data_IF_035099721938
#
_entry.id   IF_035099721938
#
_cell.length_a   1.000
_cell.length_b   1.000
_cell.length_c   1.000
_cell.angle_alpha   90.00
_cell.angle_beta   90.00
_cell.angle_gamma   90.00
#
_symmetry.space_group_name_H-M   'P 1'
#
loop_
_entity.id
_entity.type
_entity.pdbx_description
1 polymer ?
#
# COMPACT_ATOMS: atom_id res chain seq x y z
N UNK A 1 -34.07 -21.10 -55.33
CA UNK A 1 -32.89 -20.97 -54.45
C UNK A 1 -32.90 -19.69 -53.60
N UNK A 2 -33.15 -19.89 -52.33
CA UNK A 2 -33.04 -18.65 -51.32
C UNK A 2 -31.88 -19.05 -50.45
N UNK A 3 -30.83 -17.12 -50.67
CA UNK A 3 -29.52 -17.30 -49.95
C UNK A 3 -30.22 -16.80 -48.31
N UNK A 4 -29.41 -17.26 -47.39
CA UNK A 4 -29.58 -16.54 -45.95
C UNK A 4 -28.42 -15.46 -45.91
N UNK A 5 -28.52 -14.65 -45.47
CA UNK A 5 -27.54 -13.54 -44.90
C UNK A 5 -26.99 -13.82 -43.38
N UNK A 6 -25.90 -13.51 -43.76
CA UNK A 6 -25.22 -13.44 -42.37
C UNK A 6 -24.03 -12.20 -42.40
N UNK A 7 -24.62 -11.02 -41.44
CA UNK A 7 -24.01 -10.29 -41.22
C UNK A 7 -23.05 -10.14 -40.52
N UNK A 8 -21.80 -9.60 -40.85
CA UNK A 8 -20.25 -9.46 -40.46
C UNK A 8 -20.15 -9.05 -38.44
N UNK A 9 -19.91 -9.93 -37.53
CA UNK A 9 -19.13 -9.40 -36.52
C UNK A 9 -18.26 -8.34 -36.69
N UNK A 10 -18.42 -7.27 -36.33
CA UNK A 10 -17.41 -6.37 -36.10
C UNK A 10 -16.73 -6.84 -35.07
N UNK A 11 -15.74 -7.11 -34.97
CA UNK A 11 -14.46 -6.81 -33.69
C UNK A 11 -14.07 -5.08 -33.62
N UNK A 12 -14.74 -4.81 -32.67
CA UNK A 12 -14.56 -3.59 -32.06
C UNK A 12 -13.51 -4.01 -30.90
N UNK A 13 -12.27 -3.91 -31.22
CA UNK A 13 -11.10 -3.83 -30.37
C UNK A 13 -11.31 -2.54 -29.35
N UNK A 14 -11.77 -3.00 -28.32
CA UNK A 14 -12.03 -1.51 -26.80
C UNK A 14 -10.58 -1.80 -26.48
N UNK A 15 -9.82 -0.84 -27.15
CA UNK A 15 -8.40 -0.47 -26.38
C UNK A 15 -9.31 0.74 -25.20
N UNK A 16 -8.57 -0.18 -24.42
CA UNK A 16 -9.11 0.44 -22.93
C UNK A 16 -7.51 1.42 -22.88
N UNK A 17 -7.68 2.38 -22.68
CA UNK A 17 -7.04 3.48 -22.18
C UNK A 17 -6.72 3.00 -20.75
N UNK A 18 -5.58 2.43 -20.52
CA UNK A 18 -4.91 2.68 -19.13
C UNK A 18 -4.91 4.41 -19.16
N UNK A 19 -5.12 4.85 -18.09
CA UNK A 19 -5.36 6.18 -17.23
C UNK A 19 -4.15 5.89 -16.54
N UNK A 20 -3.28 7.00 -16.20
CA UNK A 20 -1.91 6.76 -15.27
C UNK A 20 -2.86 6.92 -14.23
N UNK A 21 -2.57 6.02 -13.14
CA UNK A 21 -3.59 5.47 -11.66
C UNK A 21 -2.19 5.03 -11.04
N UNK A 22 -2.53 5.51 -9.30
CA UNK A 22 -1.10 5.33 -8.38
C UNK A 22 -0.77 3.59 -8.30
N UNK A 23 0.25 3.71 -7.57
CA UNK A 23 0.64 2.72 -6.87
C UNK A 23 1.76 2.76 -6.46
N UNK A 24 2.23 2.55 -5.27
CA UNK A 24 3.58 2.70 -4.11
C UNK A 24 3.95 3.92 -4.11
N UNK A 25 2.99 4.60 -3.11
CA UNK A 25 3.93 5.07 -2.43
C UNK A 25 3.73 4.37 -1.44
N UNK A 26 5.69 3.98 -1.52
CA UNK A 26 6.01 3.41 0.04
C UNK A 26 5.36 4.95 1.31
N UNK A 27 5.19 4.57 1.79
CA UNK A 27 5.14 5.86 3.10
C UNK A 27 6.47 5.96 3.68
N UNK A 28 6.87 7.04 2.81
CA UNK A 28 8.10 8.05 3.55
C UNK A 28 7.60 8.51 4.96
N UNK A 29 8.36 7.95 5.86
CA UNK A 29 8.25 8.31 6.92
C UNK A 29 9.36 9.94 6.62
N UNK A 30 8.55 11.11 6.45
CA UNK A 30 9.16 12.44 6.45
C UNK A 30 10.22 13.01 7.84
N UNK A 31 10.99 12.35 7.88
CA UNK A 31 11.83 12.07 8.85
C UNK A 31 12.60 13.60 8.32
N UNK A 32 12.00 14.48 8.16
CA UNK A 32 12.84 15.90 8.11
C UNK A 32 13.32 15.94 9.68
N UNK A 33 14.13 15.49 10.18
CA UNK A 33 15.13 15.56 11.23
C UNK A 33 15.70 17.26 11.52
N UNK A 34 15.18 17.50 12.45
CA UNK A 34 15.63 19.15 13.02
C UNK A 34 17.29 19.92 12.56
N UNK A 35 17.09 20.15 11.75
CA UNK A 35 18.32 21.03 11.63
C UNK A 35 18.56 22.38 12.85
N UNK A 36 19.01 22.21 13.59
CA UNK A 36 19.75 23.07 14.42
C UNK A 36 20.47 23.99 14.18
N UNK A 37 20.11 24.65 13.32
CA UNK A 37 20.95 26.18 12.79
C UNK A 37 19.90 27.51 13.15
N UNK A 38 21.02 27.67 13.94
CA UNK A 38 20.83 29.23 14.84
C UNK A 38 21.49 30.41 13.51
N UNK A 39 20.09 31.03 13.19
CA UNK A 39 20.63 31.91 12.16
C UNK A 39 18.89 32.26 11.33
N UNK A 40 18.06 33.76 11.98
CA UNK A 40 16.91 34.44 12.06
C UNK A 40 16.61 34.79 10.38
N UNK A 41 15.37 34.13 10.14
CA UNK A 41 14.52 34.98 9.01
C UNK A 41 13.34 34.24 8.92
N UNK A 42 12.30 35.10 9.03
CA UNK A 42 11.24 34.13 8.98
C UNK A 42 10.53 34.13 7.38
N UNK A 43 11.20 32.90 6.72
CA UNK A 43 10.58 32.12 5.50
C UNK A 43 9.63 31.10 5.70
N UNK A 44 8.51 30.64 5.09
CA UNK A 44 7.79 29.46 5.09
C UNK A 44 9.20 28.45 4.47
N UNK A 45 9.33 27.44 5.31
CA UNK A 45 10.70 26.42 4.76
C UNK A 45 10.02 26.00 3.18
N UNK A 46 10.75 26.42 2.25
CA UNK A 46 11.22 25.41 0.97
C UNK A 46 10.92 24.16 0.93
N UNK A 47 9.73 23.57 -0.07
CA UNK A 47 9.70 22.59 -0.12
C UNK A 47 10.55 21.69 -0.71
N UNK A 48 11.65 21.00 -0.53
CA UNK A 48 12.86 20.55 -1.06
C UNK A 48 12.39 19.79 -2.64
N UNK A 49 13.11 20.14 -3.52
CA UNK A 49 13.48 20.08 -4.69
C UNK A 49 13.65 18.24 -4.84
N UNK A 50 12.83 17.65 -6.19
CA UNK A 50 13.77 16.00 -6.12
C UNK A 50 14.93 16.00 -6.27
N UNK A 51 15.71 16.81 -6.61
CA UNK A 51 17.31 16.98 -6.68
C UNK A 51 17.88 16.94 -5.28
N UNK A 52 17.33 17.83 -4.43
CA UNK A 52 17.75 17.98 -3.12
C UNK A 52 17.15 16.67 -2.35
N UNK A 53 16.17 15.86 -2.75
CA UNK A 53 15.84 14.94 -2.00
C UNK A 53 16.31 13.62 -1.96
N UNK A 54 16.97 13.64 -3.69
CA UNK A 54 17.77 12.43 -3.98
C UNK A 54 19.25 12.75 -3.42
N UNK A 55 19.62 13.62 -2.81
CA UNK A 55 21.04 14.04 -2.47
C UNK A 55 20.88 13.99 -1.16
N UNK A 56 20.04 14.08 -0.12
CA UNK A 56 19.55 13.83 1.57
C UNK A 56 20.09 12.52 1.17
N UNK A 57 18.54 12.11 0.27
CA UNK A 57 18.89 10.30 1.04
C UNK A 57 20.30 9.92 0.39
N UNK A 58 21.22 10.08 -0.42
CA UNK A 58 22.42 9.42 -0.68
C UNK A 58 23.42 9.89 0.39
N UNK A 59 23.19 10.46 1.52
CA UNK A 59 23.74 10.84 2.28
C UNK A 59 23.46 10.29 4.04
N UNK A 60 22.10 9.59 4.03
CA UNK A 60 21.65 8.45 4.78
C UNK A 60 22.50 7.37 4.95
N UNK A 61 22.81 7.20 6.21
CA UNK A 61 23.86 6.05 7.14
C UNK A 61 23.49 4.39 6.75
N UNK A 62 22.66 4.65 6.95
CA UNK A 62 21.73 3.07 6.85
C UNK A 62 21.08 2.44 5.47
N UNK A 63 21.61 1.23 5.20
CA UNK A 63 21.25 1.44 3.68
C UNK A 63 19.77 1.15 3.27
N UNK A 64 18.90 0.52 4.33
CA UNK A 64 17.55 0.68 4.19
C UNK A 64 16.81 1.62 4.50
N UNK A 65 17.02 2.74 4.74
CA UNK A 65 16.48 4.01 5.15
C UNK A 65 16.89 4.62 3.80
N UNK A 66 17.86 4.38 3.09
CA UNK A 66 18.42 5.38 2.12
C UNK A 66 17.47 4.55 0.38
N UNK A 67 17.67 3.28 0.95
CA UNK A 67 16.76 2.54 -0.01
C UNK A 67 15.20 2.58 -0.20
N UNK A 68 14.69 2.94 1.20
CA UNK A 68 13.25 3.34 1.08
C UNK A 68 12.85 4.99 0.65
N UNK A 69 13.99 5.86 1.08
CA UNK A 69 13.46 6.92 0.48
C UNK A 69 13.83 7.21 -1.11
N UNK A 70 14.76 6.34 -1.48
CA UNK A 70 14.97 6.67 -2.95
C UNK A 70 13.94 6.19 -3.34
N UNK A 71 13.65 4.81 -3.36
CA UNK A 71 11.71 4.55 -3.81
C UNK A 71 11.04 5.35 -4.43
N UNK A 72 10.67 6.08 -2.76
CA UNK A 72 9.59 6.47 -2.02
C UNK A 72 9.49 7.90 -3.60
N UNK A 73 10.92 8.54 -3.15
CA UNK A 73 11.60 9.52 -4.47
C UNK A 73 10.54 9.28 -5.99
N UNK A 74 11.13 8.56 -6.25
CA UNK A 74 10.85 7.54 -7.72
C UNK A 74 9.63 7.24 -7.89
N UNK A 75 8.58 6.80 -6.56
CA UNK A 75 7.78 6.87 -7.38
C UNK A 75 6.91 8.26 -7.51
N UNK A 76 7.56 9.13 -6.70
CA UNK A 76 6.88 11.01 -6.75
C UNK A 76 6.94 10.95 -7.97
N UNK A 77 8.59 10.85 -8.90
CA UNK A 77 9.28 11.40 -10.01
C UNK A 77 8.11 10.45 -11.20
N UNK A 78 7.96 8.94 -11.16
CA UNK A 78 6.90 8.26 -11.89
C UNK A 78 6.02 8.96 -12.10
N UNK A 79 5.02 9.24 -10.98
CA UNK A 79 3.58 10.23 -11.10
C UNK A 79 3.96 11.59 -10.72
N UNK A 80 5.15 12.07 -11.54
CA UNK A 80 5.38 13.53 -12.19
C UNK A 80 5.97 13.30 -13.58
N UNK A 81 5.19 11.69 -14.15
CA UNK A 81 6.19 11.39 -15.35
C UNK A 81 7.27 11.60 -15.54
N UNK A 82 8.10 11.82 -15.35
CA UNK A 82 9.76 11.96 -14.58
C UNK A 82 10.24 10.72 -14.64
N UNK A 83 10.66 9.44 -15.55
CA UNK A 83 10.47 8.23 -15.53
C UNK A 83 12.19 8.12 -15.72
N UNK A 84 12.82 9.03 -16.25
CA UNK A 84 14.37 8.77 -16.14
C UNK A 84 14.82 9.11 -14.38
N UNK A 85 14.45 10.09 -13.90
CA UNK A 85 15.15 10.23 -12.83
C UNK A 85 14.01 9.56 -11.81
N UNK A 86 13.31 8.93 -12.19
CA UNK A 86 12.51 7.91 -11.03
C UNK A 86 13.58 6.64 -11.56
N UNK A 87 13.80 6.59 -12.21
CA UNK A 87 14.86 5.26 -12.50
C UNK A 87 16.19 5.52 -12.04
N UNK A 88 16.99 6.38 -12.00
CA UNK A 88 18.16 6.90 -11.59
C UNK A 88 18.14 6.66 -10.38
N UNK A 89 16.65 6.99 -9.55
CA UNK A 89 16.67 6.62 -8.18
C UNK A 89 16.85 5.37 -7.60
N UNK A 90 16.01 4.48 -8.59
CA UNK A 90 16.07 2.92 -8.41
C UNK A 90 17.29 2.58 -8.50
N UNK A 91 17.99 2.93 -9.15
CA UNK A 91 19.10 2.00 -9.31
C UNK A 91 20.31 2.59 -8.65
N UNK A 92 19.74 3.95 -7.19
CA UNK A 92 20.73 4.23 -6.80
C UNK A 92 20.42 3.17 -5.36
N UNK A 93 19.23 3.17 -5.10
CA UNK A 93 18.38 2.43 -4.37
C UNK A 93 18.96 1.12 -4.17
N UNK A 94 19.06 0.32 -5.54
CA UNK A 94 19.57 -1.02 -5.60
C UNK A 94 21.02 -1.08 -5.28
N UNK A 95 21.73 -0.17 -5.14
CA UNK A 95 22.94 -0.22 -4.77
C UNK A 95 23.11 -0.13 -3.36
N UNK A 96 21.89 -0.20 -2.77
CA UNK A 96 21.62 -0.25 -1.33
C UNK A 96 21.57 -1.25 -0.61
N UNK A 97 20.39 -1.61 -1.59
CA UNK A 97 19.52 -3.01 -1.18
C UNK A 97 20.72 -4.13 -1.47
N UNK A 98 21.57 -4.06 -2.16
CA UNK A 98 22.57 -5.12 -2.38
C UNK A 98 23.15 -5.77 -0.96
N UNK A 99 23.20 -4.68 -0.23
CA UNK A 99 23.31 -5.08 1.39
C UNK A 99 22.30 -5.51 2.44
N UNK A 100 21.03 -5.49 1.76
CA UNK A 100 20.24 -5.49 3.17
C UNK A 100 19.93 -7.56 2.72
N UNK A 101 19.31 -8.18 3.78
CA UNK A 101 18.89 -9.47 3.58
C UNK A 101 17.31 -9.15 4.48
N UNK A 102 16.49 -10.64 4.37
CA UNK A 102 15.51 -10.85 5.04
C UNK A 102 14.57 -10.07 4.22
N UNK A 103 13.28 -10.39 4.86
CA UNK A 103 11.92 -9.12 4.61
C UNK A 103 12.18 -7.76 4.02
N UNK A 104 12.95 -6.64 4.51
CA UNK A 104 13.64 -5.44 4.16
C UNK A 104 14.12 -5.79 2.88
N UNK A 105 14.87 -6.55 2.50
CA UNK A 105 15.27 -6.78 1.02
C UNK A 105 14.56 -7.17 0.62
N UNK A 106 13.38 -8.05 0.36
CA UNK A 106 12.57 -8.58 -0.33
C UNK A 106 10.97 -7.35 -0.79
N UNK A 107 10.69 -6.77 0.46
CA UNK A 107 9.79 -5.62 0.52
C UNK A 107 10.42 -4.65 -0.88
N UNK A 108 11.96 -4.37 -0.90
CA UNK A 108 12.52 -2.93 -1.27
C UNK A 108 12.35 -3.30 -3.01
N UNK A 109 13.06 -5.07 -2.91
CA UNK A 109 12.74 -5.56 -4.20
C UNK A 109 11.75 -5.44 -5.24
N UNK A 110 10.27 -6.05 -4.44
CA UNK A 110 9.41 -5.84 -4.63
C UNK A 110 8.71 -4.49 -5.18
N UNK A 111 9.07 -3.28 -4.00
CA UNK A 111 8.70 -2.53 -4.30
C UNK A 111 9.64 -1.46 -5.82
N UNK A 112 10.78 -1.66 -6.06
CA UNK A 112 11.36 -1.49 -6.92
C UNK A 112 11.27 -1.42 -8.20
N UNK A 113 10.65 -3.02 -8.24
CA UNK A 113 10.29 -3.86 -9.23
C UNK A 113 8.78 -3.02 -10.29
N UNK A 114 7.37 -2.75 -8.57
CA UNK A 114 6.43 -1.98 -8.72
C UNK A 114 6.66 -0.82 -9.54
N UNK A 115 7.55 0.03 -8.81
CA UNK A 115 7.93 1.48 -9.86
C UNK A 115 8.53 1.47 -11.15
N UNK A 116 9.20 0.26 -11.32
CA UNK A 116 9.70 0.41 -12.94
C UNK A 116 8.87 -0.30 -13.68
N UNK A 117 7.69 -1.17 -12.87
CA UNK A 117 6.42 -1.44 -14.03
C UNK A 117 5.50 -0.20 -14.41
N UNK A 118 5.20 0.96 -13.70
CA UNK A 118 5.00 2.16 -13.61
C UNK A 118 5.24 3.13 -15.23
N UNK A 119 6.64 3.31 -15.27
CA UNK A 119 7.54 3.70 -15.69
C UNK A 119 7.68 2.94 -17.19
N UNK A 120 6.70 1.75 -17.24
CA UNK A 120 6.55 1.10 -18.44
C UNK A 120 8.18 -0.15 -18.49
N UNK A 121 8.79 -0.64 -17.24
CA UNK A 121 10.04 -1.45 -17.70
C UNK A 121 9.85 -2.64 -16.72
N UNK A 122 8.54 -3.48 -16.31
CA UNK A 122 8.47 -4.40 -16.32
C UNK A 122 9.15 -5.57 -16.66
N UNK A 123 9.24 -5.80 -17.61
CA UNK A 123 9.30 -7.06 -18.55
C UNK A 123 11.29 -6.79 -18.52
N UNK A 124 11.99 -6.06 -18.77
CA UNK A 124 13.51 -5.97 -18.19
C UNK A 124 13.88 -5.97 -16.71
N UNK A 125 12.94 -5.58 -15.84
CA UNK A 125 13.03 -6.01 -14.51
C UNK A 125 12.74 -7.03 -13.89
N UNK A 126 12.05 -8.67 -14.47
CA UNK A 126 11.76 -9.23 -13.73
C UNK A 126 12.57 -10.42 -13.28
N UNK A 127 13.97 -9.88 -13.21
CA UNK A 127 14.95 -10.58 -12.36
C UNK A 127 15.03 -10.22 -10.87
N UNK A 128 14.45 -9.11 -10.58
CA UNK A 128 14.26 -8.22 -9.16
C UNK A 128 13.27 -9.91 -8.68
N UNK A 129 11.98 -9.77 -9.21
CA UNK A 129 11.22 -10.73 -8.79
C UNK A 129 11.21 -12.31 -8.59
N UNK A 130 12.73 -12.39 -9.55
CA UNK A 130 13.74 -13.95 -9.20
C UNK A 130 14.49 -13.71 -7.73
N UNK A 131 14.74 -12.56 -7.64
CA UNK A 131 15.63 -12.39 -6.36
C UNK A 131 14.59 -11.75 -5.02
N UNK A 132 13.77 -11.25 -5.41
CA UNK A 132 12.51 -11.27 -4.21
C UNK A 132 12.09 -12.64 -3.82
N UNK A 133 11.81 -13.64 -4.78
CA UNK A 133 11.21 -14.74 -4.67
C UNK A 133 12.19 -15.54 -3.77
N UNK A 134 13.70 -15.64 -4.19
CA UNK A 134 14.40 -16.28 -3.18
C UNK A 134 15.11 -15.55 -1.73
N UNK A 135 14.47 -14.79 -1.65
CA UNK A 135 14.48 -13.70 -0.57
C UNK A 135 13.82 -13.94 0.29
N UNK A 136 12.38 -14.68 0.12
CA UNK A 136 10.71 -15.00 0.32
C UNK A 136 11.02 -16.27 0.78
N UNK A 137 11.49 -17.19 0.19
CA UNK A 137 12.35 -18.71 0.37
C UNK A 137 12.53 -18.97 1.34
N UNK A 138 13.40 -17.99 1.82
CA UNK A 138 14.69 -18.06 3.01
C UNK A 138 14.16 -17.47 4.16
N UNK A 139 13.07 -16.35 4.23
CA UNK A 139 12.00 -16.23 5.12
C UNK A 139 10.98 -17.32 6.22
N UNK A 140 11.34 -16.98 7.61
CA UNK A 140 10.50 -17.61 8.39
C UNK A 140 9.02 -17.67 7.97
N UNK A 141 7.73 -18.73 8.37
CA UNK A 141 6.68 -18.46 8.16
C UNK A 141 5.88 -17.51 9.21
N UNK A 142 4.85 -16.93 8.47
CA UNK A 142 4.25 -15.41 9.00
C UNK A 142 3.66 -14.88 8.10
N UNK A 143 3.00 -13.93 8.97
CA UNK A 143 2.49 -12.79 8.06
C UNK A 143 3.18 -12.02 7.17
N UNK A 144 4.62 -11.83 7.44
CA UNK A 144 5.50 -11.06 6.59
C UNK A 144 5.77 -11.84 5.33
N UNK A 145 6.07 -12.90 5.33
CA UNK A 145 5.99 -13.79 4.46
C UNK A 145 4.95 -13.83 3.28
N UNK A 146 3.68 -14.51 4.04
CA UNK A 146 2.42 -14.39 3.34
C UNK A 146 1.84 -12.82 2.72
N UNK A 147 2.24 -11.72 2.94
CA UNK A 147 2.30 -10.60 2.71
C UNK A 147 3.46 -10.24 1.42
N UNK A 148 4.66 -10.33 1.47
CA UNK A 148 5.46 -10.53 0.82
C UNK A 148 4.67 -11.81 -0.67
N UNK A 149 4.74 -12.92 -0.76
CA UNK A 149 4.26 -13.81 -1.30
C UNK A 149 3.06 -13.27 -2.29
N UNK A 150 1.85 -12.40 -1.42
CA UNK A 150 0.67 -11.83 -2.48
C UNK A 150 1.02 -10.86 -3.22
N UNK A 151 2.18 -10.12 -2.71
CA UNK A 151 2.57 -9.12 -3.68
C UNK A 151 3.42 -9.72 -4.67
N UNK A 152 4.28 -10.58 -4.57
CA UNK A 152 4.70 -11.47 -5.49
C UNK A 152 3.74 -12.03 -6.50
N UNK A 153 2.72 -12.85 -6.20
CA UNK A 153 1.59 -13.36 -7.26
C UNK A 153 1.21 -12.38 -7.53
N UNK A 154 0.72 -10.68 -7.09
CA UNK A 154 0.21 -9.70 -7.62
C UNK A 154 0.84 -9.20 -8.62
N UNK A 155 2.80 -9.41 -8.72
CA UNK A 155 3.33 -8.43 -9.60
C UNK A 155 3.96 -9.65 -10.97
N UNK A 156 3.56 -11.16 -10.77
CA UNK A 156 3.51 -11.79 -11.82
C UNK A 156 2.10 -12.01 -12.48
N UNK A 157 1.45 -11.74 -12.27
CA UNK A 157 -0.04 -11.88 -12.93
C UNK A 157 -0.03 -10.34 -13.25
N UNK A 158 -0.18 -9.54 -12.73
CA UNK A 158 -0.45 -7.88 -13.67
C UNK A 158 0.54 -7.46 -14.12
N UNK A 159 1.69 -7.81 -13.96
CA UNK A 159 2.93 -6.49 -14.54
C UNK A 159 3.71 -7.73 -15.61
N UNK A 160 3.84 -8.74 -15.64
CA UNK A 160 4.54 -9.88 -16.14
C UNK A 160 3.50 -10.57 -17.02
N UNK A 161 2.27 -10.78 -16.40
CA UNK A 161 1.62 -11.83 -17.35
C UNK A 161 1.77 -13.59 -17.33
N UNK A 162 2.53 -13.68 -16.02
CA UNK A 162 3.51 -14.75 -15.51
C UNK A 162 2.78 -15.91 -14.75
N UNK A 163 1.08 -15.96 -14.79
CA UNK A 163 0.51 -17.34 -14.25
C UNK A 163 0.85 -17.76 -13.70
N UNK A 164 1.51 -18.95 -14.11
CA UNK A 164 2.54 -19.83 -13.36
C UNK A 164 2.78 -19.59 -12.30
N UNK A 165 3.76 -18.44 -12.14
CA UNK A 165 4.70 -18.01 -10.71
C UNK A 165 3.53 -17.30 -10.27
N UNK A 166 2.71 -16.62 -10.64
CA UNK A 166 1.50 -16.20 -9.65
C UNK A 166 1.03 -16.90 -8.77
N UNK A 167 0.65 -18.19 -9.34
CA UNK A 167 -0.77 -19.61 -8.79
C UNK A 167 0.91 -20.16 -7.97
N UNK A 168 2.04 -20.41 -8.32
CA UNK A 168 3.28 -20.79 -7.46
C UNK A 168 3.55 -19.89 -6.02
N UNK A 169 3.20 -18.62 -6.08
CA UNK A 169 3.21 -17.93 -4.90
C UNK A 169 2.46 -18.10 -4.17
N UNK A 170 1.14 -18.32 -4.76
CA UNK A 170 -0.22 -17.95 -3.92
C UNK A 170 -0.35 -19.68 -3.22
N UNK A 171 -0.20 -20.36 -4.23
CA UNK A 171 0.02 -21.84 -3.45
C UNK A 171 0.76 -21.68 -2.45
N UNK A 172 1.66 -21.28 -2.20
CA UNK A 172 2.65 -21.12 -0.67
C UNK A 172 2.27 -20.29 0.29
N UNK A 173 1.53 -19.24 -0.55
CA UNK A 173 0.93 -18.05 0.92
C UNK A 173 -0.05 -19.08 1.54
N UNK A 174 -0.87 -19.99 0.72
CA UNK A 174 -2.18 -20.35 1.42
C UNK A 174 -1.96 -21.28 2.79
N UNK A 175 -1.08 -21.84 3.36
CA UNK A 175 -0.65 -22.19 4.35
C UNK A 175 -0.69 -21.55 5.56
N UNK A 176 -0.03 -20.26 4.60
CA UNK A 176 0.41 -19.47 5.73
C UNK A 176 -0.85 -18.81 6.25
N UNK A 177 -1.75 -18.34 5.63
CA UNK A 177 -3.52 -17.47 6.44
C UNK A 177 -3.69 -18.26 7.56
N UNK A 178 -3.50 -19.80 7.83
CA UNK A 178 -4.36 -20.26 9.02
C UNK A 178 -3.66 -20.18 10.66
N UNK A 179 -2.07 -19.87 9.93
CA UNK A 179 -1.08 -18.98 11.15
C UNK A 179 -1.25 -17.49 11.46
N UNK A 180 -2.01 -16.90 10.64
CA UNK A 180 -2.07 -15.27 11.31
C UNK A 180 -3.26 -15.33 12.15
N UNK A 181 -2.87 -14.52 13.18
CA UNK A 181 -4.30 -13.92 14.29
C UNK A 181 -5.67 -13.85 13.50
N UNK A 182 -6.58 -14.16 14.08
CA UNK A 182 -8.10 -13.71 13.78
C UNK A 182 -8.28 -12.44 12.38
N UNK A 183 -7.80 -11.67 13.52
CA UNK A 183 -7.86 -10.18 12.73
C UNK A 183 -7.16 -9.77 11.01
N UNK A 184 -6.10 -10.78 11.32
CA UNK A 184 -5.02 -10.49 10.45
C UNK A 184 -5.89 -11.42 9.14
N UNK A 185 -6.54 -12.80 9.44
CA UNK A 185 -6.78 -13.72 8.30
C UNK A 185 -7.94 -12.57 7.47
N UNK A 186 -8.68 -11.78 8.45
CA UNK A 186 -9.55 -10.49 7.68
C UNK A 186 -9.21 -10.17 6.41
N UNK A 187 -8.20 -9.44 6.65
CA UNK A 187 -7.29 -9.44 5.93
C UNK A 187 -6.67 -10.05 4.65
N UNK A 188 -5.87 -10.76 5.54
CA UNK A 188 -5.14 -11.61 4.36
C UNK A 188 -6.06 -12.40 3.95
N UNK A 189 -7.20 -12.96 3.80
CA UNK A 189 -8.60 -13.56 2.69
C UNK A 189 -9.23 -12.56 1.63
N UNK A 190 -8.88 -11.30 2.37
CA UNK A 190 -9.55 -10.38 1.48
C UNK A 190 -8.29 -10.39 0.29
N UNK A 191 -7.30 -9.79 0.84
CA UNK A 191 -5.94 -10.10 -0.03
C UNK A 191 -5.58 -10.68 -0.93
N UNK A 192 -5.77 -12.20 -0.59
CA UNK A 192 -5.69 -13.42 -0.86
C UNK A 192 -6.72 -13.57 -2.58
N UNK A 193 -7.59 -13.49 -1.92
CA UNK A 193 -9.07 -13.22 -2.90
C UNK A 193 -8.67 -12.42 -4.03
N UNK A 194 -8.25 -11.27 -3.92
CA UNK A 194 -7.64 -10.02 -4.95
C UNK A 194 -6.78 -10.80 -5.90
N UNK A 195 -6.09 -11.15 -5.32
CA UNK A 195 -4.46 -12.35 -6.19
C UNK A 195 -4.99 -13.43 -6.99
N UNK A 196 -6.11 -14.00 -6.88
CA UNK A 196 -6.67 -15.18 -6.87
C UNK A 196 -7.39 -14.60 -8.41
N UNK A 197 -8.29 -13.73 -7.97
CA UNK A 197 -8.78 -12.84 -9.25
C UNK A 197 -7.53 -12.80 -10.32
N UNK A 198 -6.29 -11.64 -10.00
CA UNK A 198 -5.73 -11.12 -10.79
C UNK A 198 -5.12 -12.78 -11.61
N UNK A 199 -4.79 -13.95 -11.09
CA UNK A 199 -4.63 -14.82 -11.94
C UNK A 199 -5.81 -15.57 -12.54
N UNK A 200 -7.12 -15.23 -12.75
CA UNK A 200 -8.08 -15.72 -13.11
C UNK A 200 -8.74 -16.32 -12.26
N UNK A 201 -8.64 -16.76 -10.95
CA UNK A 201 -9.20 -17.69 -10.15
C UNK A 201 -10.22 -17.03 -9.22
N UNK A 202 -11.38 -16.77 -10.24
CA UNK A 202 -12.84 -15.83 -9.98
C UNK A 202 -13.32 -16.96 -8.87
N UNK A 203 -13.60 -18.22 -9.15
CA UNK A 203 -14.45 -19.24 -8.24
C UNK A 203 -14.05 -19.25 -7.56
N UNK A 204 -12.26 -19.52 -7.05
CA UNK A 204 -12.01 -19.65 -5.92
C UNK A 204 -12.04 -18.44 -5.06
N UNK A 205 -11.78 -17.62 -5.51
CA UNK A 205 -11.85 -15.58 -4.81
C UNK A 205 -13.10 -15.01 -3.78
N UNK A 206 -14.35 -15.35 -5.03
CA UNK A 206 -15.92 -14.66 -4.69
C UNK A 206 -16.23 -15.43 -3.09
N UNK A 207 -15.98 -16.62 -3.10
CA UNK A 207 -16.55 -17.25 -1.43
C UNK A 207 -15.38 -16.71 -0.35
N UNK A 208 -14.07 -16.87 -0.89
CA UNK A 208 -13.28 -16.57 -0.31
C UNK A 208 -13.59 -14.72 0.80
N UNK A 209 -13.35 -13.79 -0.26
CA UNK A 209 -13.36 -12.65 0.25
C UNK A 209 -14.59 -12.35 0.59
N UNK A 210 -16.12 -12.94 0.14
CA UNK A 210 -17.56 -12.97 1.44
C UNK A 210 -16.91 -13.23 2.32
N UNK A 211 -16.82 -14.71 2.96
CA UNK A 211 -16.72 -15.17 3.97
C UNK A 211 -15.61 -14.35 4.92
N UNK A 212 -14.54 -13.34 3.98
CA UNK A 212 -13.84 -12.72 4.85
C UNK A 212 -14.70 -11.21 5.65
N UNK A 213 -15.16 -10.90 4.62
CA UNK A 213 -15.70 -9.47 4.53
C UNK A 213 -17.36 -9.91 5.84
N UNK A 214 -17.77 -10.82 6.12
CA UNK A 214 -18.66 -11.48 6.66
C UNK A 214 -17.65 -11.71 8.21
N UNK A 215 -16.90 -12.45 7.95
CA UNK A 215 -15.76 -12.45 9.73
C UNK A 215 -15.48 -11.09 10.08
N UNK A 216 -15.32 -10.46 8.86
CA UNK A 216 -14.79 -8.98 9.63
C UNK A 216 -16.01 -7.97 10.75
N UNK A 217 -17.37 -8.77 9.93
CA UNK A 217 -18.91 -8.11 10.84
C UNK A 217 -18.72 -8.78 11.98
N UNK A 218 -17.94 -9.71 12.73
CA UNK A 218 -18.16 -10.61 13.82
C UNK A 218 -17.09 -10.00 15.10
N UNK A 219 -15.78 -9.33 14.40
CA UNK A 219 -14.73 -8.57 14.80
C UNK A 219 -15.20 -7.66 15.98
N UNK A 220 -14.55 -7.43 16.92
CA UNK A 220 -15.12 -6.38 17.79
C UNK A 220 -14.36 -4.98 16.90
N UNK A 221 -14.99 -3.67 17.51
CA UNK A 221 -15.06 -2.30 16.15
C UNK A 221 -13.77 -2.03 16.00
N UNK A 222 -12.65 -2.35 16.85
CA UNK A 222 -11.41 -1.44 17.08
C UNK A 222 -10.76 -2.96 15.88
N UNK A 223 -10.54 -3.76 16.38
CA UNK A 223 -10.26 -5.27 15.06
C UNK A 223 -10.43 -5.27 13.86
N UNK A 224 -11.69 -4.47 13.67
CA UNK A 224 -12.57 -4.59 12.76
C UNK A 224 -11.73 -2.97 11.67
N UNK A 225 -11.79 -2.11 12.37
CA UNK A 225 -11.41 -0.94 11.85
C UNK A 225 -9.65 -1.11 10.87
N UNK A 226 -9.17 -1.70 11.85
CA UNK A 226 -7.60 -2.20 11.33
C UNK A 226 -7.51 -3.22 10.28
N UNK A 227 -8.37 -4.65 10.20
CA UNK A 227 -9.11 -5.34 9.69
C UNK A 227 -8.78 -5.23 8.03
N UNK A 228 -10.37 -4.30 7.98
CA UNK A 228 -10.57 -3.74 6.81
C UNK A 228 -9.81 -2.32 6.08
N UNK A 229 -9.32 -1.71 7.51
CA UNK A 229 -8.41 -0.43 6.75
C UNK A 229 -7.46 -0.83 5.97
N UNK A 230 -6.70 -2.25 6.48
CA UNK A 230 -5.37 -2.98 5.89
C UNK A 230 -5.88 -3.67 4.33
N UNK A 231 -6.94 -4.22 4.65
CA UNK A 231 -7.07 -4.84 3.06
C UNK A 231 -7.26 -3.81 2.01
N UNK A 232 -8.07 -2.14 2.53
CA UNK A 232 -8.40 -1.71 1.70
C UNK A 232 -7.36 -0.59 1.05
N UNK A 233 -6.64 -0.27 1.99
CA UNK A 233 -4.90 -0.10 1.71
C UNK A 233 -4.20 -0.68 0.87
N UNK A 234 -4.23 -1.93 1.14
CA UNK A 234 -3.36 -2.93 0.22
C UNK A 234 -4.82 -3.15 -1.05
N UNK A 235 -5.26 -2.88 -1.71
CA UNK A 235 -6.29 -3.17 -2.57
C UNK A 235 -6.74 -2.15 -3.44
N UNK A 236 -5.84 -0.70 -2.71
CA UNK A 236 -5.86 0.43 -3.22
C UNK A 236 -4.19 0.48 -3.98
N UNK A 237 -3.68 -0.24 -3.31
CA UNK A 237 -2.04 -0.55 -3.90
C UNK A 237 -2.23 -1.48 -5.29
N UNK A 238 -3.41 -2.18 -5.51
CA UNK A 238 -3.51 -2.79 -6.75
C UNK A 238 -4.65 -2.45 -7.39
N UNK A 239 -4.78 -1.12 -7.43
CA UNK A 239 -5.63 -0.41 -8.18
C UNK A 239 -6.99 -0.74 -8.27
N UNK A 240 -7.20 -1.43 -7.06
CA UNK A 240 -8.24 -1.66 -7.13
C UNK A 240 -9.47 -0.98 -6.27
N UNK A 241 -9.50 0.61 -6.85
CA UNK A 241 -10.01 1.55 -6.25
C UNK A 241 -11.81 1.46 -5.53
N UNK A 242 -12.39 0.53 -6.38
CA UNK A 242 -13.36 0.77 -5.91
C UNK A 242 -13.80 0.02 -4.84
N UNK A 243 -13.47 -1.54 -4.98
CA UNK A 243 -13.32 -2.42 -3.54
C UNK A 243 -12.72 -1.65 -2.54
N UNK A 244 -11.50 -0.95 -2.45
CA UNK A 244 -10.73 -0.32 -1.69
C UNK A 244 -11.47 1.05 -0.71
N UNK A 245 -12.28 1.69 -1.51
CA UNK A 245 -13.19 2.49 -1.33
C UNK A 245 -14.59 2.07 -0.34
N UNK A 246 -14.95 0.83 -0.79
CA UNK A 246 -16.27 0.06 0.04
C UNK A 246 -15.15 -0.17 1.11
N UNK A 247 -14.46 -0.84 1.71
CA UNK A 247 -13.46 -1.79 2.35
C UNK A 247 -13.44 -0.31 3.62
N UNK A 248 -12.85 0.97 2.71
CA UNK A 248 -12.63 1.88 4.20
C UNK A 248 -14.11 2.50 4.68
N UNK A 249 -15.24 2.49 3.74
CA UNK A 249 -16.34 3.27 4.29
C UNK A 249 -16.58 2.12 5.81
N UNK A 250 -16.86 1.04 5.16
CA UNK A 250 -17.04 0.17 6.51
C UNK A 250 -16.13 0.06 7.80
N UNK A 251 -14.74 0.06 7.18
CA UNK A 251 -14.26 0.74 8.75
C UNK A 251 -14.64 1.60 9.26
N UNK A 252 -14.76 3.03 8.52
CA UNK A 252 -15.29 4.45 9.24
C UNK A 252 -16.65 3.99 9.95
N UNK A 253 -17.89 3.33 9.45
CA UNK A 253 -18.75 2.79 10.55
C UNK A 253 -18.42 2.16 11.59
N UNK A 254 -17.05 1.23 11.39
CA UNK A 254 -16.87 0.52 12.59
C UNK A 254 -16.45 1.22 13.98
N UNK A 255 -15.10 2.24 13.02
CA UNK A 255 -14.66 3.67 13.87
C UNK A 255 -15.84 4.24 14.71
N UNK A 256 -16.89 4.69 13.94
CA UNK A 256 -18.10 5.52 14.57
C UNK A 256 -19.03 4.54 15.61
N UNK A 257 -18.59 3.27 15.47
CA UNK A 257 -19.59 2.55 16.30
C UNK A 257 -18.83 2.21 17.98
N UNK A 258 -17.27 2.67 17.97
CA UNK A 258 -16.66 2.64 19.29
C UNK A 258 -17.30 3.39 19.94
N UNK A 259 -17.95 3.49 21.37
CA UNK A 259 -18.62 4.43 22.28
C UNK A 259 -17.42 5.08 23.27
N UNK A 260 -16.09 4.42 23.64
CA UNK A 260 -15.29 5.21 24.12
C UNK A 260 -14.93 6.26 23.48
N UNK A 261 -14.64 7.92 24.09
CA UNK A 261 -13.64 8.41 23.04
C UNK A 261 -12.47 8.37 22.65
N UNK A 262 -11.63 7.58 23.68
CA UNK A 262 -10.29 7.44 23.37
C UNK A 262 -10.19 6.61 22.37
N UNK A 263 -10.68 5.47 22.20
CA UNK A 263 -10.78 4.56 21.47
C UNK A 263 -11.25 4.78 19.92
N UNK A 264 -12.63 5.85 19.54
CA UNK A 264 -12.87 6.19 18.72
C UNK A 264 -11.82 7.28 18.65
N UNK A 265 -11.31 7.89 19.06
CA UNK A 265 -10.15 9.18 18.05
C UNK A 265 -9.18 8.15 17.56
N UNK A 266 -8.27 7.44 18.77
CA UNK A 266 -7.47 7.19 17.86
C UNK A 266 -7.82 5.60 16.54
N UNK A 267 -9.50 5.21 16.28
CA UNK A 267 -9.90 4.38 15.19
C UNK A 267 -9.55 5.32 14.22
N UNK A 268 -10.25 6.54 14.29
CA UNK A 268 -10.35 7.43 13.21
C UNK A 268 -8.22 7.94 12.93
N UNK A 269 -7.63 8.05 13.73
CA UNK A 269 -6.52 8.18 13.35
C UNK A 269 -5.88 7.11 12.55
N UNK A 270 -5.81 5.89 12.91
CA UNK A 270 -5.29 4.84 12.43
C UNK A 270 -5.97 4.75 11.03
N UNK A 271 -7.39 4.53 10.73
CA UNK A 271 -7.68 4.95 9.74
C UNK A 271 -7.62 5.74 8.93
N UNK A 272 -7.28 7.49 9.57
CA UNK A 272 -6.96 8.32 8.25
C UNK A 272 -5.82 7.95 7.66
N UNK A 273 -4.63 7.30 8.63
CA UNK A 273 -3.33 6.64 8.03
C UNK A 273 -3.26 5.93 6.55
N UNK A 274 -4.37 5.04 7.04
CA UNK A 274 -3.89 4.23 5.91
C UNK A 274 -4.65 4.75 4.96
N UNK A 275 -5.91 5.39 4.83
CA UNK A 275 -6.41 6.22 3.88
C UNK A 275 -5.39 7.26 3.28
N UNK A 276 -4.48 7.69 3.91
CA UNK A 276 -3.65 8.36 3.05
C UNK A 276 -2.55 7.48 2.41
N UNK A 277 -2.20 6.26 2.73
CA UNK A 277 -1.77 5.18 2.27
C UNK A 277 -2.54 4.58 0.88
N UNK A 278 -3.65 4.87 0.96
CA UNK A 278 -4.79 4.14 -0.16
C UNK A 278 -4.54 5.55 -1.32
N UNK A 279 -3.84 6.77 -0.85
CA UNK A 279 -4.29 7.69 -1.78
C UNK A 279 -5.69 8.61 -1.78
N UNK A 280 -6.23 8.48 -0.44
CA UNK A 280 -7.80 8.54 0.01
C UNK A 280 -7.53 10.01 0.83
N UNK A 281 -6.85 11.70 0.13
CA UNK A 281 -6.24 12.47 1.04
C UNK A 281 -7.50 12.99 1.51
N UNK A 282 -8.31 13.32 0.83
CA UNK A 282 -10.04 14.45 1.18
C UNK A 282 -10.37 13.24 2.17
N UNK A 283 -10.96 12.39 2.21
CA UNK A 283 -11.58 11.32 3.10
C UNK A 283 -10.65 11.34 4.82
N UNK A 284 -9.06 10.83 4.34
CA UNK A 284 -8.51 11.11 5.38
C UNK A 284 -8.48 12.03 5.76
N UNK A 285 -8.60 13.51 5.75
CA UNK A 285 -9.00 14.78 6.22
C UNK A 285 -9.63 15.19 7.07
N UNK A 286 -10.97 13.97 6.74
CA UNK A 286 -12.23 14.40 7.18
C UNK A 286 -12.34 13.34 8.57
N UNK A 287 -11.51 12.42 8.29
CA UNK A 287 -11.32 10.96 9.47
C UNK A 287 -10.04 11.71 10.19
N UNK A 288 -9.50 12.62 10.21
CA UNK A 288 -8.41 13.31 11.19
C UNK A 288 -9.51 14.56 12.20
N UNK A 289 -10.22 15.15 11.42
CA UNK A 289 -11.54 16.14 11.81
C UNK A 289 -11.95 15.35 12.97
N UNK A 290 -12.72 14.14 12.36
CA UNK A 290 -13.42 13.09 13.26
C UNK A 290 -12.79 12.39 14.76
N UNK A 291 -11.48 12.57 14.53
CA UNK A 291 -10.48 11.62 15.62
C UNK A 291 -10.35 13.56 16.49
N UNK A 292 -10.41 14.46 16.11
CA UNK A 292 -10.06 15.81 17.04
C UNK A 292 -11.66 15.67 17.36
N UNK A 293 -12.58 15.63 16.93
CA UNK A 293 -13.50 16.02 17.52
C UNK A 293 -13.93 14.73 18.82
N UNK A 294 -13.72 13.09 18.46
CA UNK A 294 -13.71 12.72 19.82
C UNK A 294 -12.48 12.57 20.44
N UNK A 295 -12.01 13.13 20.27
CA UNK A 295 -10.27 13.48 21.54
C UNK A 295 -10.63 14.54 22.29
N UNK A 296 -11.77 15.70 21.74
CA UNK A 296 -12.33 16.41 22.44
C UNK A 296 -13.20 16.11 24.00
N UNK A 297 -13.64 14.66 23.71
CA UNK A 297 -14.83 14.33 24.58
C UNK A 297 -13.77 12.91 25.44
N UNK A 298 -12.42 13.39 25.29
CA UNK A 298 -12.00 12.40 26.42
C UNK A 298 -12.13 13.04 27.83
N UNK A 299 -12.49 12.98 28.52
CA UNK A 299 -12.60 13.41 30.23
C UNK A 299 -11.18 13.88 30.71
N UNK A 300 -9.94 12.88 30.49
CA UNK A 300 -8.71 13.06 31.52
C UNK A 300 -7.93 14.24 30.42
N UNK A 301 -7.71 15.17 30.69
CA UNK A 301 -7.01 16.28 30.43
C UNK A 301 -5.32 15.48 29.73
N UNK A 302 -4.75 15.10 30.57
CA UNK A 302 -3.33 14.09 30.13
C UNK A 302 -3.77 13.57 29.00
N UNK A 303 -4.69 12.70 28.96
CA UNK A 303 -4.77 11.38 28.06
C UNK A 303 -5.96 12.17 26.35
N UNK A 304 -6.30 13.34 26.94
CA UNK A 304 -6.87 14.17 25.68
C UNK A 304 -5.39 14.90 24.95
N UNK A 305 -4.89 15.78 25.41
CA UNK A 305 -3.39 16.52 25.48
C UNK A 305 -2.79 15.31 24.06
N UNK A 306 -2.34 13.71 24.62
CA UNK A 306 -2.28 13.24 24.25
C UNK A 306 -2.72 12.47 22.96
N UNK A 307 -3.88 12.38 23.14
CA UNK A 307 -4.52 12.40 21.66
C UNK A 307 -4.11 13.13 20.42
N UNK A 308 -4.83 14.55 21.59
CA UNK A 308 -4.73 15.86 20.14
C UNK A 308 -3.04 15.79 19.71
N UNK A 309 -2.12 15.56 20.25
CA UNK A 309 -0.65 15.53 19.73
C UNK A 309 -0.48 14.46 18.34
N UNK A 310 -0.96 13.37 18.60
CA UNK A 310 -1.02 12.47 17.91
C UNK A 310 -1.90 12.53 16.43
N UNK A 311 -3.09 13.18 16.81
CA UNK A 311 -3.53 13.70 15.85
C UNK A 311 -2.93 14.95 14.82
N UNK A 312 -2.74 15.78 15.36
CA UNK A 312 -1.58 16.87 14.87
C UNK A 312 -0.63 16.45 14.34
N UNK A 313 0.31 15.59 14.61
CA UNK A 313 1.17 14.67 14.18
C UNK A 313 0.68 14.09 12.59
N UNK A 314 -0.14 13.42 12.96
CA UNK A 314 -0.68 12.58 11.88
C UNK A 314 -1.53 13.62 10.42
N UNK A 315 -2.39 14.59 10.92
CA UNK A 315 -2.60 15.73 9.95
C UNK A 315 -1.53 16.60 9.11
N UNK A 316 -0.04 16.48 9.95
CA UNK A 316 1.27 17.01 8.92
C UNK A 316 1.46 15.93 7.68
N UNK A 317 1.24 14.53 7.83
CA UNK A 317 1.25 13.38 6.66
C UNK A 317 -0.01 14.13 5.56
N UNK A 318 -0.82 15.24 5.41
CA UNK A 318 -1.53 15.57 4.69
C UNK A 318 -1.21 16.78 3.61
N UNK A 319 0.29 17.41 3.76
CA UNK A 319 0.94 18.18 3.25
C UNK A 319 2.24 17.67 2.96
#
# INVERSE_FOLDING_TARGET
MRAPLLPAFVIRRLAVERGPVLVGCVALVALLATASGCGGGGGAAKTPSFNELYDQALKLPAADLRAKQLVGLASRQAKANDSINADKALEAAMLSIKSLSGTERAELLLSVFGVRAKIGQAAVSGDLLKDASRTIDELEAGAKKFSLLLTLANAYARDMEKSILAKASLKEAEPLLEQLSEQEQVSGRIRYASALRAVGDNEAAEPLHTAAVQAAAELEPRARVEALGDAASALFQLEENEAATTLFSSATEAAAAISDPEGQAHAYLSLARKMLLGGQNSRASELFRQAHSAAESIPEPTMRSSVMDEIAAGRRLLN
#
